data_IF_774145086499
#
_entry.id   IF_774145086499
#
_cell.length_a   1.000
_cell.length_b   1.000
_cell.length_c   1.000
_cell.angle_alpha   90.00
_cell.angle_beta   90.00
_cell.angle_gamma   90.00
#
_symmetry.space_group_name_H-M   'P 1'
#
loop_
_entity.id
_entity.type
_entity.pdbx_description
1 polymer ?
#
# COMPACT_ATOMS: atom_id res chain seq x y z
N UNK A 1 -9.94 9.69 3.28
CA UNK A 1 -9.04 11.10 2.47
C UNK A 1 -8.24 10.80 1.86
N UNK A 2 -8.22 11.17 0.91
CA UNK A 2 -7.41 11.11 -0.50
C UNK A 2 -6.48 11.97 -1.11
N UNK A 3 -4.69 11.32 -1.27
CA UNK A 3 -3.79 11.89 -1.91
C UNK A 3 -3.92 11.45 -3.17
N UNK A 4 -4.17 12.69 -4.34
CA UNK A 4 -4.18 12.17 -5.66
C UNK A 4 -3.32 13.07 -6.52
N UNK A 5 -2.27 13.54 -6.21
CA UNK A 5 -0.95 14.16 -6.71
C UNK A 5 0.24 13.49 -6.67
N UNK A 6 -0.17 12.22 -6.88
CA UNK A 6 1.52 11.87 -6.59
C UNK A 6 1.75 10.52 -7.54
N UNK A 7 2.77 9.92 -7.84
CA UNK A 7 3.24 8.64 -8.43
C UNK A 7 3.48 8.51 -7.39
N UNK A 8 2.93 6.84 -6.73
CA UNK A 8 3.12 5.62 -5.79
C UNK A 8 3.31 4.50 -6.89
N UNK A 9 3.80 4.44 -7.99
CA UNK A 9 4.05 3.09 -8.83
C UNK A 9 5.58 2.27 -7.90
N UNK A 10 6.62 2.86 -7.56
CA UNK A 10 7.16 2.44 -6.77
C UNK A 10 6.76 1.83 -5.60
N UNK A 11 6.31 2.82 -5.22
CA UNK A 11 5.74 2.20 -4.12
C UNK A 11 4.62 1.44 -3.51
N UNK A 12 4.34 1.51 -4.60
CA UNK A 12 3.21 -0.02 -4.74
C UNK A 12 4.28 -1.09 -5.06
N UNK A 13 5.11 -1.27 -6.45
CA UNK A 13 5.79 -2.15 -6.26
C UNK A 13 6.46 -2.74 -5.15
N UNK A 14 7.48 -1.90 -4.52
CA UNK A 14 7.98 -2.09 -3.53
C UNK A 14 7.15 -3.20 -2.57
N UNK A 15 5.99 -2.61 -2.05
CA UNK A 15 5.16 -3.02 -1.15
C UNK A 15 4.60 -4.39 -1.29
N UNK A 16 4.48 -4.13 -2.75
CA UNK A 16 4.13 -5.60 -3.64
C UNK A 16 5.38 -6.96 -3.15
N UNK A 17 6.57 -6.56 -3.39
CA UNK A 17 7.77 -7.59 -3.51
C UNK A 17 8.13 -7.69 -2.03
N UNK A 18 7.86 -6.79 -1.01
CA UNK A 18 8.47 -6.74 0.32
C UNK A 18 7.48 -7.68 0.84
N UNK A 19 5.78 -8.01 0.69
CA UNK A 19 5.11 -9.22 1.10
C UNK A 19 5.25 -10.18 0.54
N UNK A 20 5.06 -10.25 -0.72
CA UNK A 20 5.67 -11.36 -1.30
C UNK A 20 6.86 -12.08 -1.43
N UNK A 21 7.99 -11.54 -0.80
CA UNK A 21 9.40 -12.32 -1.17
C UNK A 21 9.51 -12.88 0.53
N UNK A 22 8.95 -12.08 1.75
CA UNK A 22 9.25 -12.15 2.74
C UNK A 22 7.87 -13.46 3.19
N UNK A 23 7.17 -13.11 2.82
CA UNK A 23 5.63 -13.77 3.31
C UNK A 23 5.28 -13.06 4.42
N UNK A 24 5.25 -12.12 4.96
CA UNK A 24 4.85 -11.82 6.30
C UNK A 24 3.99 -10.83 6.11
N UNK A 25 3.12 -11.09 6.99
CA UNK A 25 1.49 -10.53 6.64
C UNK A 25 1.43 -8.92 7.09
N UNK A 26 2.52 -9.15 8.53
CA UNK A 26 2.31 -7.77 9.68
C UNK A 26 3.86 -7.07 9.40
N UNK A 27 4.00 -6.01 8.92
CA UNK A 27 5.81 -5.48 9.61
C UNK A 27 5.20 -4.20 10.35
N UNK A 28 6.49 -4.11 11.46
CA UNK A 28 6.06 -2.52 12.59
C UNK A 28 7.37 -1.69 12.04
N UNK A 29 6.86 -0.38 11.55
CA UNK A 29 7.87 0.53 11.73
C UNK A 29 7.73 1.68 12.22
N UNK A 30 8.65 2.32 13.55
CA UNK A 30 8.72 2.72 14.13
C UNK A 30 7.27 3.08 15.21
N UNK A 31 5.90 3.93 14.61
CA UNK A 31 5.08 4.08 15.64
C UNK A 31 3.79 3.31 15.09
N UNK A 32 3.87 2.53 13.74
CA UNK A 32 3.53 2.27 12.15
C UNK A 32 3.16 0.70 12.11
N UNK A 33 2.13 0.19 12.71
CA UNK A 33 1.73 -1.26 12.48
C UNK A 33 1.08 -1.37 11.05
N UNK A 34 1.61 -2.35 10.19
CA UNK A 34 1.23 -2.23 8.68
C UNK A 34 1.08 -3.50 8.36
N UNK A 35 -0.38 -4.24 8.27
CA UNK A 35 -0.57 -5.45 7.83
C UNK A 35 -1.21 -5.97 6.64
N UNK A 36 -0.26 -6.48 5.73
CA UNK A 36 -1.77 -6.73 4.26
C UNK A 36 -2.86 -7.06 4.24
N UNK A 37 -3.71 -6.45 3.55
CA UNK A 37 -5.03 -6.83 3.65
C UNK A 37 -5.34 -7.64 2.57
N UNK A 38 -4.78 -7.25 1.00
CA UNK A 38 -5.03 -7.89 -0.09
C UNK A 38 -4.92 -6.43 -1.31
N UNK A 39 -4.40 -6.67 -2.35
CA UNK A 39 -4.37 -6.53 -3.59
C UNK A 39 -5.27 -6.10 -4.87
N UNK A 40 -5.25 -4.96 -5.61
CA UNK A 40 -6.25 -5.43 -6.82
C UNK A 40 -4.90 -5.83 -8.26
N UNK A 41 -5.44 -6.53 -8.90
CA UNK A 41 -4.66 -6.77 -9.90
C UNK A 41 -5.58 -6.32 -11.31
N UNK A 42 -4.98 -6.02 -12.04
CA UNK A 42 -5.05 -5.86 -13.64
C UNK A 42 -4.76 -6.69 -14.11
N UNK A 43 -6.74 -7.24 -14.80
CA UNK A 43 -6.56 -8.89 -15.68
C UNK A 43 -5.56 -8.19 -16.88
N UNK A 44 -5.75 -7.59 -17.53
CA UNK A 44 -5.25 -6.69 -19.44
C UNK A 44 -4.97 -5.12 -19.24
N UNK A 45 -4.00 -5.18 -19.45
CA UNK A 45 -3.40 -3.47 -19.13
C UNK A 45 -4.12 -2.62 -20.17
N UNK A 46 -4.57 -3.43 -21.57
CA UNK A 46 -5.80 -2.61 -22.15
C UNK A 46 -7.27 -2.49 -21.62
N UNK A 47 -7.39 -3.01 -20.76
CA UNK A 47 -9.09 -3.05 -19.86
C UNK A 47 -8.79 -2.18 -18.36
N UNK A 48 -9.75 -1.49 -17.57
CA UNK A 48 -9.59 -1.09 -16.63
C UNK A 48 -10.47 -2.52 -15.88
N UNK A 49 -10.70 -3.64 -15.94
CA UNK A 49 -10.86 -4.59 -15.58
C UNK A 49 -9.69 -5.21 -14.69
N UNK A 50 -10.09 -5.63 -13.17
CA UNK A 50 -9.47 -6.46 -12.79
C UNK A 50 -10.10 -7.23 -11.32
N UNK A 51 -9.28 -7.78 -10.42
CA UNK A 51 -9.21 -8.59 -9.40
C UNK A 51 -8.66 -8.12 -8.55
N UNK A 52 -9.69 -8.31 -6.45
CA UNK A 52 -9.00 -8.39 -5.60
C UNK A 52 -8.32 -9.39 -5.47
N UNK A 53 -6.92 -9.84 -4.63
CA UNK A 53 -6.77 -10.74 -3.94
C UNK A 53 -6.60 -10.57 -3.06
N UNK A 54 -7.11 -11.29 -1.81
CA UNK A 54 -6.59 -11.63 -0.14
C UNK A 54 -5.04 -12.44 0.13
N UNK A 55 -4.66 -13.20 -0.71
CA UNK A 55 -3.16 -13.44 -1.49
C UNK A 55 -2.42 -12.49 -2.22
N UNK A 56 -1.27 -12.99 -1.36
CA UNK A 56 -0.02 -12.14 -2.43
C UNK A 56 0.06 -12.80 -3.94
N UNK A 57 0.03 -11.95 -4.45
CA UNK A 57 0.30 -11.45 -5.91
C UNK A 57 1.12 -12.77 -6.06
N UNK A 58 0.93 -13.87 -7.92
CA UNK A 58 1.99 -14.38 -7.90
C UNK A 58 3.12 -13.71 -8.65
N UNK A 59 4.49 -14.22 -9.15
CA UNK A 59 5.34 -13.67 -9.74
C UNK A 59 4.73 -13.06 -10.95
N UNK A 60 3.77 -13.54 -11.58
CA UNK A 60 3.03 -12.93 -12.90
C UNK A 60 2.02 -11.66 -12.65
N UNK A 61 1.93 -11.86 -11.72
CA UNK A 61 0.90 -10.55 -11.20
C UNK A 61 1.72 -9.53 -10.54
N UNK A 62 2.89 -9.50 -10.33
CA UNK A 62 3.55 -8.65 -9.47
C UNK A 62 3.44 -6.94 -10.02
N UNK A 63 3.42 -7.42 -11.40
CA UNK A 63 3.62 -5.63 -12.27
C UNK A 63 2.84 -5.59 -13.03
N UNK A 64 1.15 -6.17 -12.76
CA UNK A 64 -0.25 -5.49 -12.76
C UNK A 64 -0.85 -5.50 -11.81
N UNK A 65 -0.53 -5.43 -10.39
CA UNK A 65 -0.68 -5.09 -9.42
C UNK A 65 -0.88 -3.28 -9.20
N UNK A 66 -2.34 -3.09 -9.61
CA UNK A 66 -2.65 -1.43 -9.67
C UNK A 66 -2.56 -0.60 -7.93
N UNK A 67 -2.96 -1.47 -7.11
CA UNK A 67 -3.34 -0.61 -5.72
C UNK A 67 -2.71 -2.32 -4.77
N UNK A 68 -2.28 -1.10 -3.54
CA UNK A 68 -2.26 -2.62 -2.15
C UNK A 68 -3.39 -2.05 -1.34
N UNK A 69 -3.61 -2.79 -0.75
CA UNK A 69 -4.92 -2.72 0.29
C UNK A 69 -4.34 -3.25 1.63
N UNK A 70 -3.81 -2.36 2.65
CA UNK A 70 -3.00 -2.56 3.75
C UNK A 70 -4.05 -1.75 4.99
N UNK A 71 -3.98 -2.61 6.29
CA UNK A 71 -4.51 -2.35 7.28
C UNK A 71 -3.12 -1.75 7.98
N UNK A 72 -3.39 -0.55 8.80
CA UNK A 72 -2.33 0.45 9.36
C UNK A 72 -3.08 1.03 10.95
N UNK A 73 -2.12 0.70 11.74
CA UNK A 73 -2.43 1.14 13.27
C UNK A 73 -1.57 2.04 13.45
N UNK A 74 -1.57 3.40 13.83
CA UNK A 74 -0.91 4.07 14.70
C UNK A 74 -0.76 5.22 13.61
N UNK A 75 -1.64 5.57 12.68
CA UNK A 75 -2.07 6.97 12.03
C UNK A 75 -2.55 7.74 12.77
N UNK A 76 -3.78 7.19 13.66
CA UNK A 76 -4.51 8.34 14.61
C UNK A 76 -4.55 7.80 16.09
N UNK A 77 -3.78 6.59 16.14
CA UNK A 77 -3.40 6.08 18.00
C UNK A 77 -3.84 5.30 18.28
N UNK A 78 -5.20 5.19 17.85
CA UNK A 78 -5.84 3.93 18.70
C UNK A 78 -6.75 3.29 17.87
N UNK A 79 -7.62 3.52 16.41
CA UNK A 79 -7.97 2.43 15.44
C UNK A 79 -7.07 1.92 14.25
N UNK A 80 -7.51 0.87 13.68
CA UNK A 80 -6.64 0.53 12.62
C UNK A 80 -7.20 1.19 11.87
N UNK A 81 -6.57 2.21 10.36
CA UNK A 81 -7.02 2.38 9.21
C UNK A 81 -6.47 1.58 7.97
N UNK A 82 -7.77 1.79 7.31
CA UNK A 82 -7.26 0.91 5.98
C UNK A 82 -6.71 1.92 4.97
N UNK A 83 -5.80 1.68 4.26
CA UNK A 83 -5.16 2.13 3.42
C UNK A 83 -5.15 1.96 2.25
N UNK A 84 -5.51 2.44 1.24
CA UNK A 84 -5.11 1.63 -0.30
C UNK A 84 -4.00 2.81 -0.88
N UNK A 85 -3.08 2.06 -1.27
CA UNK A 85 -2.25 2.80 -2.27
C UNK A 85 -2.22 2.33 -3.81
N UNK A 86 -2.59 3.12 -4.54
CA UNK A 86 -2.32 2.60 -6.10
C UNK A 86 -1.49 3.87 -6.23
N UNK A 87 -1.21 3.55 -8.10
CA UNK A 87 -0.59 4.36 -8.87
C UNK A 87 -0.30 5.72 -8.40
N UNK A 88 -1.54 6.10 -8.91
CA UNK A 88 -1.80 7.98 -8.83
C UNK A 88 -2.65 8.23 -7.52
N UNK A 89 -2.95 7.35 -6.48
CA UNK A 89 -3.33 7.76 -5.27
C UNK A 89 -3.87 7.29 -4.04
N UNK A 90 -3.10 7.67 -2.99
CA UNK A 90 -3.68 7.34 -1.37
C UNK A 90 -4.99 7.41 -1.08
N UNK A 91 -5.86 6.48 -1.05
CA UNK A 91 -7.02 6.75 0.09
C UNK A 91 -6.92 5.11 1.66
N UNK A 92 -6.98 6.98 2.38
CA UNK A 92 -6.71 6.50 4.12
C UNK A 92 -8.45 6.57 4.51
N UNK A 93 -9.03 5.35 4.87
CA UNK A 93 -10.39 5.15 5.48
C UNK A 93 -9.67 4.81 7.28
N UNK A 94 -10.91 5.28 8.23
CA UNK A 94 -11.37 6.52 8.43
C UNK A 94 -10.70 7.33 7.98
N UNK A 95 -10.75 9.05 7.77
CA UNK A 95 -10.79 10.23 7.27
C UNK A 95 -9.57 10.56 8.30
N UNK A 96 -8.29 10.80 8.29
CA UNK A 96 -7.75 11.38 9.27
C UNK A 96 -7.02 12.27 8.40
N UNK A 97 -5.88 13.28 9.74
CA UNK A 97 -5.86 14.69 9.60
C UNK A 97 -4.87 14.59 8.22
N UNK A 98 -4.71 15.60 7.28
CA UNK A 98 -3.60 15.62 6.30
C UNK A 98 -2.51 15.66 6.35
N UNK A 99 -1.61 16.26 7.81
CA UNK A 99 -0.56 16.32 7.85
C UNK A 99 -0.37 14.54 8.73
N UNK A 100 -0.54 13.87 9.07
CA UNK A 100 -0.69 12.48 9.17
C UNK A 100 -0.21 11.66 8.92
N UNK A 101 -1.40 11.92 7.59
CA UNK A 101 -1.69 10.57 6.16
C UNK A 101 -0.05 11.24 5.27
N UNK A 102 0.55 12.64 5.02
CA UNK A 102 1.34 12.57 4.66
C UNK A 102 2.45 12.30 5.28
N UNK A 103 2.78 12.54 6.60
CA UNK A 103 3.69 11.66 7.50
C UNK A 103 4.01 10.41 7.27
N UNK A 104 3.18 9.55 7.25
CA UNK A 104 2.98 8.62 7.13
C UNK A 104 3.53 7.90 5.93
N UNK A 105 3.08 8.41 4.86
CA UNK A 105 3.62 8.44 3.22
C UNK A 105 4.61 9.19 3.12
N UNK A 106 5.58 9.88 3.61
CA UNK A 106 7.18 10.53 3.27
C UNK A 106 7.62 9.00 4.69
N UNK A 107 6.99 8.31 5.44
CA UNK A 107 7.71 7.53 6.06
C UNK A 107 7.83 6.28 5.07
N UNK A 108 6.95 5.70 4.62
CA UNK A 108 6.71 4.70 3.77
C UNK A 108 7.86 5.06 2.56
N UNK A 109 7.43 5.80 1.80
CA UNK A 109 8.74 6.39 0.65
C UNK A 109 10.38 6.45 0.96
N UNK A 110 10.21 6.50 2.04
CA UNK A 110 12.48 7.10 2.86
C UNK A 110 12.02 5.59 3.04
N UNK A 111 11.54 4.45 3.37
CA UNK A 111 11.41 3.44 3.72
C UNK A 111 12.15 2.16 2.95
N UNK A 112 11.09 2.85 1.55
CA UNK A 112 11.36 1.90 0.26
C UNK A 112 12.80 2.25 -0.41
N UNK A 113 13.02 3.23 -0.07
CA UNK A 113 14.63 4.19 -0.74
C UNK A 113 15.62 3.63 -0.35
N UNK A 114 15.52 3.51 1.40
CA UNK A 114 17.23 3.04 2.27
C UNK A 114 17.38 1.54 2.26
N UNK A 115 16.25 0.96 1.39
CA UNK A 115 16.93 -0.59 0.87
C UNK A 115 17.36 -0.72 -0.45
N UNK A 116 17.27 0.65 -1.58
CA UNK A 116 17.88 0.47 -2.82
C UNK A 116 19.20 0.55 -2.79
#
# INVERSE_FOLDING_TARGET
MILSDGDYSDLVTYLTGLFNIKRIKSVTIDRYTISYGSSFVIDDLNTAEGHITDDFPSENEKDRVKSVILHVSGINGRSSNTVEIGWDSVKIEPDVHPRLARDFIDLLDRSTFRYF
#
